data_IF_809061555268
#
_entry.id   IF_809061555268
#
_cell.length_a   1.000
_cell.length_b   1.000
_cell.length_c   1.000
_cell.angle_alpha   90.00
_cell.angle_beta   90.00
_cell.angle_gamma   90.00
#
_symmetry.space_group_name_H-M   'P 1'
#
loop_
_entity.id
_entity.type
_entity.pdbx_description
1 polymer ?
#
# COMPACT_ATOMS: atom_id res chain seq x y z
N UNK A 1 -80.74 -9.15 24.97
CA UNK A 1 -79.53 -10.24 24.83
C UNK A 1 -78.86 -10.06 23.96
N UNK A 2 -77.24 -9.74 24.45
CA UNK A 2 -76.41 -9.20 23.43
C UNK A 2 -75.42 -10.09 23.25
N UNK A 3 -75.33 -10.85 21.95
CA UNK A 3 -74.17 -11.67 21.68
C UNK A 3 -72.72 -10.98 20.93
N UNK A 4 -71.67 -10.93 21.86
CA UNK A 4 -70.73 -9.90 21.73
C UNK A 4 -69.55 -11.04 21.11
N UNK A 5 -69.19 -10.48 19.12
CA UNK A 5 -68.66 -10.76 18.64
C UNK A 5 -67.06 -11.02 18.91
N UNK A 6 -66.30 -11.30 19.06
CA UNK A 6 -64.96 -10.86 19.04
C UNK A 6 -63.39 -11.17 17.82
N UNK A 7 -62.97 -10.43 17.75
CA UNK A 7 -62.25 -10.64 16.06
C UNK A 7 -61.36 -10.99 16.52
N UNK A 8 -60.85 -12.01 16.24
CA UNK A 8 -60.03 -12.89 15.72
C UNK A 8 -58.54 -12.36 15.43
N UNK A 9 -57.42 -11.71 15.61
CA UNK A 9 -56.59 -11.30 15.10
C UNK A 9 -55.12 -12.41 14.60
N UNK A 10 -55.17 -12.59 13.64
CA UNK A 10 -54.46 -13.26 12.55
C UNK A 10 -52.58 -12.47 12.83
N UNK A 11 -51.83 -12.95 13.75
CA UNK A 11 -50.39 -12.89 14.38
C UNK A 11 -49.71 -12.69 12.99
N UNK A 12 -49.76 -11.59 12.29
CA UNK A 12 -48.46 -11.64 11.38
C UNK A 12 -47.02 -12.08 11.40
N UNK A 13 -46.83 -13.07 10.29
CA UNK A 13 -45.56 -13.67 10.42
C UNK A 13 -44.44 -12.51 10.12
N UNK A 14 -43.56 -12.55 10.71
CA UNK A 14 -42.23 -11.96 10.76
C UNK A 14 -41.58 -12.05 9.24
N UNK A 15 -41.68 -11.24 8.78
CA UNK A 15 -40.77 -11.02 7.27
C UNK A 15 -39.11 -11.32 7.45
N UNK A 16 -38.73 -12.58 6.92
CA UNK A 16 -37.06 -12.25 7.31
C UNK A 16 -36.86 -11.04 6.51
N UNK A 17 -35.77 -10.63 7.37
CA UNK A 17 -35.01 -9.66 7.00
C UNK A 17 -33.94 -9.79 5.46
N UNK A 18 -33.64 -9.36 4.73
CA UNK A 18 -33.02 -10.32 3.21
C UNK A 18 -31.66 -10.45 3.97
N UNK A 19 -31.58 -11.99 3.92
CA UNK A 19 -30.10 -12.07 4.32
C UNK A 19 -28.76 -11.48 3.44
N UNK A 20 -27.91 -11.05 4.87
CA UNK A 20 -26.38 -9.51 3.94
C UNK A 20 -26.12 -11.02 3.06
N UNK A 21 -25.99 -10.44 2.14
CA UNK A 21 -24.71 -11.29 1.43
C UNK A 21 -23.55 -11.49 1.50
N UNK A 22 -23.09 -12.13 2.39
CA UNK A 22 -21.96 -12.87 2.51
C UNK A 22 -20.99 -12.38 1.59
N UNK A 23 -19.50 -11.25 1.88
CA UNK A 23 -18.93 -10.80 0.46
C UNK A 23 -18.14 -11.51 1.33
N UNK A 24 -17.39 -12.64 0.07
CA UNK A 24 -16.71 -13.89 -0.20
C UNK A 24 -15.24 -12.77 -0.04
N UNK A 25 -14.53 -12.69 1.12
CA UNK A 25 -13.47 -12.86 1.29
C UNK A 25 -12.03 -13.46 0.72
N UNK A 26 -11.36 -12.85 0.14
CA UNK A 26 -9.75 -13.20 -0.99
C UNK A 26 -9.61 -14.19 0.40
N UNK A 27 -9.29 -15.59 -0.06
CA UNK A 27 -8.91 -16.50 1.41
C UNK A 27 -6.98 -16.41 1.82
N UNK A 28 -6.39 -15.36 0.85
CA UNK A 28 -5.15 -15.42 0.96
C UNK A 28 -4.68 -13.84 1.07
N UNK A 29 -3.76 -13.80 1.86
CA UNK A 29 -2.57 -12.51 1.62
C UNK A 29 -1.57 -12.95 1.76
N UNK A 30 -0.53 -12.09 0.90
CA UNK A 30 0.57 -12.16 0.85
C UNK A 30 1.75 -10.60 1.37
N UNK A 31 2.12 -10.49 2.62
CA UNK A 31 2.72 -9.12 3.36
C UNK A 31 4.32 -9.07 2.59
N UNK A 32 4.55 -8.36 2.02
CA UNK A 32 5.97 -8.02 1.14
C UNK A 32 6.61 -7.30 2.20
N UNK A 33 7.92 -7.46 2.81
CA UNK A 33 8.73 -6.39 3.63
C UNK A 33 9.75 -6.26 2.64
N UNK A 34 10.30 -5.18 1.86
CA UNK A 34 11.76 -4.94 2.02
C UNK A 34 12.63 -4.87 3.05
N UNK A 35 13.97 -5.40 3.26
CA UNK A 35 14.85 -5.19 4.05
C UNK A 35 16.42 -4.77 3.96
N UNK A 36 16.74 -3.86 4.42
CA UNK A 36 18.38 -3.29 4.04
C UNK A 36 18.79 -3.12 5.80
N UNK A 37 19.36 -3.80 6.57
CA UNK A 37 20.25 -3.91 8.06
C UNK A 37 19.32 -3.73 8.74
N UNK A 38 18.11 -4.49 8.53
CA UNK A 38 17.24 -4.99 9.72
C UNK A 38 16.82 -5.37 10.24
N UNK A 39 18.20 -6.33 10.58
CA UNK A 39 18.04 -7.54 11.55
C UNK A 39 17.46 -7.83 12.61
N UNK A 40 17.18 -6.77 13.52
CA UNK A 40 16.65 -6.66 15.05
C UNK A 40 15.11 -6.55 15.00
N UNK A 41 14.90 -5.80 13.78
CA UNK A 41 13.28 -5.68 13.51
C UNK A 41 12.30 -7.10 13.10
N UNK A 42 13.22 -8.52 12.47
CA UNK A 42 12.96 -8.96 11.60
C UNK A 42 11.67 -10.37 12.57
N UNK A 43 12.50 -10.16 13.92
CA UNK A 43 11.37 -11.43 14.74
C UNK A 43 10.31 -10.62 15.13
N UNK A 44 10.38 -9.51 15.78
CA UNK A 44 9.30 -8.64 16.54
C UNK A 44 8.08 -8.55 15.63
N UNK A 45 8.68 -8.01 14.04
CA UNK A 45 7.43 -7.69 13.13
C UNK A 45 6.70 -9.03 12.91
N UNK A 46 7.53 -10.20 12.75
CA UNK A 46 6.97 -11.78 12.61
C UNK A 46 6.23 -12.00 13.67
N UNK A 47 6.31 -12.01 14.81
CA UNK A 47 5.53 -12.65 15.54
C UNK A 47 4.13 -11.75 15.87
N UNK A 48 4.64 -10.40 15.98
CA UNK A 48 3.18 -9.39 15.68
C UNK A 48 2.30 -9.45 14.91
N UNK A 49 2.55 -9.65 13.58
CA UNK A 49 2.37 -9.75 12.27
C UNK A 49 1.30 -10.91 12.57
N UNK A 50 1.66 -11.83 12.86
CA UNK A 50 0.77 -13.23 12.65
C UNK A 50 -0.34 -13.32 14.19
N UNK A 51 0.61 -12.79 15.57
CA UNK A 51 -0.31 -12.90 16.50
C UNK A 51 -1.61 -11.88 15.88
N UNK A 52 -1.80 -10.88 15.56
CA UNK A 52 -2.52 -10.19 15.12
C UNK A 52 -3.48 -10.76 13.66
N UNK A 53 -2.86 -11.34 12.60
CA UNK A 53 -3.93 -11.57 11.63
C UNK A 53 -4.45 -12.90 12.22
N UNK A 54 -4.20 -13.57 13.01
CA UNK A 54 -4.82 -15.03 13.91
C UNK A 54 -6.01 -14.30 14.49
N UNK A 55 -5.67 -13.24 15.41
CA UNK A 55 -6.66 -12.48 16.19
C UNK A 55 -7.49 -11.67 15.44
N UNK A 56 -7.75 -11.29 14.34
CA UNK A 56 -8.48 -10.47 13.37
C UNK A 56 -9.33 -11.71 12.32
N UNK A 57 -8.42 -12.57 11.74
CA UNK A 57 -9.28 -13.39 11.06
C UNK A 57 -8.11 -14.69 10.93
N UNK A 58 -8.38 -16.09 12.30
CA UNK A 58 -7.47 -17.44 12.18
C UNK A 58 -7.91 -18.31 10.57
N UNK A 59 -8.51 -18.03 10.40
CA UNK A 59 -9.14 -18.63 8.89
C UNK A 59 -8.15 -18.23 7.75
N UNK A 60 -7.48 -17.04 7.82
CA UNK A 60 -6.56 -16.13 6.99
C UNK A 60 -5.74 -16.92 6.29
N UNK A 61 -5.48 -17.78 4.84
CA UNK A 61 -3.91 -18.09 4.67
C UNK A 61 -3.27 -17.06 4.43
N UNK A 62 -2.30 -16.55 4.87
CA UNK A 62 -1.41 -15.50 4.97
C UNK A 62 0.12 -15.81 5.14
N UNK A 63 1.11 -15.56 4.17
CA UNK A 63 2.88 -15.25 4.42
C UNK A 63 2.74 -13.97 4.53
N UNK A 64 3.96 -13.94 5.02
CA UNK A 64 5.45 -13.16 5.32
C UNK A 64 6.65 -13.59 3.95
N UNK A 65 6.80 -12.14 3.76
CA UNK A 65 7.76 -12.83 2.01
C UNK A 65 8.31 -11.22 2.68
N UNK A 66 10.45 -11.30 3.45
CA UNK A 66 11.43 -10.54 3.36
C UNK A 66 11.92 -10.36 1.90
N UNK A 67 12.14 -9.00 1.38
CA UNK A 67 12.92 -9.05 0.43
C UNK A 67 14.36 -8.23 0.75
N UNK A 68 15.58 -9.10 1.05
CA UNK A 68 16.89 -8.24 1.13
C UNK A 68 17.37 -7.64 0.47
N UNK A 69 18.08 -6.29 0.54
CA UNK A 69 18.84 -5.81 -0.59
C UNK A 69 20.16 -6.29 -0.63
N UNK A 70 20.62 -7.59 -0.34
CA UNK A 70 21.85 -7.76 0.03
C UNK A 70 23.13 -6.91 1.06
N UNK A 71 22.63 -6.76 2.27
CA UNK A 71 23.05 -5.76 3.51
C UNK A 71 23.58 -6.86 4.22
N UNK A 72 24.63 -5.79 4.74
CA UNK A 72 25.74 -6.55 5.72
C UNK A 72 24.88 -7.81 6.96
N UNK A 73 23.94 -7.16 7.20
CA UNK A 73 22.89 -7.99 8.19
C UNK A 73 22.76 -9.23 7.59
N UNK A 74 22.19 -9.45 5.99
CA UNK A 74 21.49 -10.16 5.53
C UNK A 74 21.91 -11.56 6.15
N UNK A 75 22.98 -12.49 6.02
CA UNK A 75 23.34 -13.56 6.35
C UNK A 75 22.59 -13.89 7.70
N UNK A 76 22.16 -13.08 9.14
CA UNK A 76 22.02 -13.09 10.16
C UNK A 76 20.54 -13.05 10.07
N UNK A 77 19.75 -12.51 9.05
CA UNK A 77 18.53 -11.87 8.73
C UNK A 77 17.87 -13.39 8.27
N UNK A 78 18.81 -14.11 7.27
CA UNK A 78 18.28 -15.45 6.69
C UNK A 78 18.35 -15.97 8.32
N UNK A 79 19.36 -16.41 8.83
CA UNK A 79 19.43 -17.37 9.95
C UNK A 79 18.05 -17.24 10.82
N UNK A 80 17.59 -16.17 11.43
CA UNK A 80 16.37 -15.77 12.10
C UNK A 80 14.72 -15.90 11.32
N UNK A 81 14.71 -15.67 10.17
CA UNK A 81 13.91 -16.35 9.33
C UNK A 81 13.71 -17.68 9.25
N UNK A 82 14.78 -18.48 9.21
CA UNK A 82 14.90 -19.70 9.08
C UNK A 82 14.44 -20.38 10.51
N UNK A 83 14.64 -19.90 11.60
CA UNK A 83 14.37 -20.27 12.48
C UNK A 83 13.02 -19.98 13.20
N UNK A 84 12.27 -19.09 12.63
CA UNK A 84 10.71 -18.63 12.59
C UNK A 84 10.18 -19.56 12.09
N UNK A 85 10.31 -19.80 10.65
CA UNK A 85 9.84 -20.97 9.74
C UNK A 85 9.57 -22.19 10.38
N UNK A 86 10.88 -22.84 10.81
CA UNK A 86 10.93 -23.95 11.84
C UNK A 86 10.43 -23.75 12.83
N UNK A 87 9.91 -22.75 13.52
CA UNK A 87 8.78 -22.45 14.82
C UNK A 87 6.92 -22.23 14.35
N UNK A 88 7.17 -22.90 12.91
CA UNK A 88 5.71 -22.92 12.33
C UNK A 88 5.19 -21.41 11.78
N UNK A 89 6.08 -20.46 11.88
CA UNK A 89 5.76 -19.54 11.30
C UNK A 89 5.72 -19.42 9.11
N UNK A 90 4.62 -18.84 8.51
CA UNK A 90 4.72 -18.88 7.09
C UNK A 90 5.50 -17.72 6.84
N UNK A 91 7.19 -17.78 7.12
CA UNK A 91 7.69 -16.74 6.38
C UNK A 91 8.49 -17.10 5.95
N UNK A 92 9.71 -16.75 4.67
CA UNK A 92 10.57 -17.08 3.56
C UNK A 92 11.11 -15.24 3.58
N UNK A 93 12.31 -15.83 2.93
CA UNK A 93 13.28 -14.32 2.67
C UNK A 93 14.44 -14.91 1.08
N UNK A 94 13.94 -13.60 0.52
CA UNK A 94 14.82 -13.85 -0.42
C UNK A 94 15.84 -12.50 -0.61
N UNK A 95 17.43 -12.95 -0.86
CA UNK A 95 17.93 -12.28 -0.82
C UNK A 95 18.58 -11.65 -2.15
N UNK A 96 18.31 -10.46 -2.31
CA UNK A 96 19.06 -10.36 -3.98
C UNK A 96 20.45 -10.70 -4.51
N UNK A 97 20.59 -10.96 -5.35
CA UNK A 97 21.70 -10.79 -5.98
C UNK A 97 21.82 -9.25 -6.36
N UNK A 98 23.12 -8.65 -6.65
CA UNK A 98 23.50 -7.82 -7.49
C UNK A 98 22.80 -7.30 -8.66
N UNK A 99 22.79 -8.90 -9.81
CA UNK A 99 22.20 -8.74 -10.67
C UNK A 99 20.56 -8.61 -10.48
N UNK A 100 19.46 -8.67 -9.80
CA UNK A 100 18.50 -8.59 -9.66
C UNK A 100 17.97 -6.95 -9.16
N UNK A 101 18.93 -6.05 -9.49
CA UNK A 101 18.58 -4.47 -9.07
C UNK A 101 18.95 -4.18 -7.88
N UNK A 102 18.93 -2.92 -7.61
CA UNK A 102 19.10 -2.38 -5.99
C UNK A 102 17.99 -1.66 -5.73
N UNK A 103 18.22 -0.70 -4.60
CA UNK A 103 16.92 -0.14 -4.25
C UNK A 103 14.93 -0.86 -3.50
N UNK A 104 14.66 0.06 -3.00
CA UNK A 104 13.42 -0.61 -2.19
C UNK A 104 12.47 -0.94 -2.95
N UNK A 105 12.27 -0.24 -4.32
CA UNK A 105 10.80 -0.08 -5.32
C UNK A 105 11.37 -1.50 -6.12
N UNK A 106 12.40 -2.08 -6.43
CA UNK A 106 12.72 -2.64 -7.26
C UNK A 106 12.55 -4.24 -6.30
N UNK A 107 12.98 -3.76 -4.65
CA UNK A 107 13.49 -5.12 -3.76
C UNK A 107 11.08 -5.70 -3.67
N UNK A 108 10.58 -4.56 -3.55
CA UNK A 108 9.07 -4.15 -3.09
C UNK A 108 8.36 -5.27 -4.58
N UNK A 109 8.91 -4.96 -6.05
CA UNK A 109 8.03 -5.33 -6.94
C UNK A 109 8.36 -6.99 -7.48
N UNK A 110 10.03 -7.15 -7.25
CA UNK A 110 10.50 -8.71 -6.70
C UNK A 110 9.92 -9.48 -5.63
N UNK A 111 9.54 -8.69 -4.85
CA UNK A 111 8.72 -9.52 -4.09
C UNK A 111 7.42 -9.32 -4.24
N UNK A 112 6.68 -9.33 -5.18
CA UNK A 112 5.29 -8.89 -5.40
C UNK A 112 5.51 -10.19 -6.61
N UNK A 113 6.49 -9.87 -7.77
CA UNK A 113 6.35 -11.36 -7.90
C UNK A 113 6.40 -12.83 -7.75
N UNK A 114 7.01 -12.66 -6.14
CA UNK A 114 7.33 -14.10 -5.93
C UNK A 114 6.23 -14.35 -4.40
N UNK A 115 5.13 -13.38 -4.30
CA UNK A 115 3.95 -13.86 -3.46
C UNK A 115 3.05 -14.13 -4.14
N UNK A 116 2.63 -15.45 -3.00
CA UNK A 116 1.95 -16.70 -3.24
C UNK A 116 0.53 -16.49 -4.01
N UNK A 117 0.03 -15.45 -2.73
CA UNK A 117 -1.47 -14.75 -2.90
C UNK A 117 -1.67 -13.66 -3.80
N UNK A 118 -3.07 -13.59 -4.21
CA UNK A 118 -3.50 -12.92 -5.03
C UNK A 118 -3.37 -11.31 -4.49
N UNK A 119 -3.85 -11.08 -3.19
CA UNK A 119 -3.59 -9.97 -2.04
C UNK A 119 -2.25 -9.75 -2.03
N UNK A 120 -1.41 -8.87 -2.26
CA UNK A 120 -0.36 -8.76 -1.82
C UNK A 120 -0.42 -7.28 -1.23
N UNK A 121 0.35 -7.08 0.05
CA UNK A 121 0.63 -6.39 1.18
C UNK A 121 1.74 -5.34 1.09
N UNK A 122 2.50 -4.22 1.17
CA UNK A 122 3.83 -4.07 1.19
C UNK A 122 3.38 -2.72 2.46
N UNK A 123 4.28 -3.41 3.47
CA UNK A 123 5.56 -2.56 4.64
C UNK A 123 6.70 -2.06 5.00
N UNK A 124 6.87 -1.30 5.28
CA UNK A 124 8.33 -1.38 5.91
C UNK A 124 9.18 -2.59 6.82
N UNK A 125 10.07 -2.65 7.23
CA UNK A 125 10.55 -3.54 8.23
C UNK A 125 10.33 -2.94 9.54
N UNK A 126 10.76 -1.49 9.67
CA UNK A 126 11.43 -1.05 10.65
C UNK A 126 9.76 -0.30 12.17
N UNK A 127 9.31 -1.00 12.26
CA UNK A 127 7.87 -1.46 12.73
C UNK A 127 7.26 -0.09 12.87
N UNK A 128 7.58 1.18 12.07
CA UNK A 128 6.89 2.23 12.20
C UNK A 128 5.97 2.32 11.78
N UNK A 129 5.69 1.32 10.53
CA UNK A 129 3.82 0.74 9.95
C UNK A 129 3.90 -0.85 11.27
N UNK A 130 2.78 -0.09 12.14
CA UNK A 130 2.32 -0.97 12.88
C UNK A 130 2.28 -2.49 12.54
N UNK A 131 2.47 -3.51 12.54
CA UNK A 131 2.28 -4.99 12.17
C UNK A 131 0.60 -5.29 12.34
N UNK A 132 -0.30 -4.78 13.21
CA UNK A 132 -1.37 -4.43 14.11
C UNK A 132 -2.46 -4.29 12.92
N UNK A 133 -1.91 -3.56 12.18
CA UNK A 133 -2.86 -2.56 10.93
C UNK A 133 -3.14 -3.40 9.83
N UNK A 134 -1.72 -4.06 8.99
CA UNK A 134 -2.00 -5.30 8.53
C UNK A 134 -3.26 -5.48 8.25
N UNK A 135 -3.95 -6.17 8.95
CA UNK A 135 -5.58 -6.74 8.81
C UNK A 135 -6.37 -5.71 8.18
N UNK A 136 -6.47 -4.58 8.75
CA UNK A 136 -7.23 -3.75 8.50
C UNK A 136 -6.84 -2.73 6.99
N UNK A 137 -5.61 -3.03 6.60
CA UNK A 137 -5.54 -1.94 5.45
C UNK A 137 -5.48 -3.31 4.16
N UNK A 138 -5.53 -4.18 4.61
CA UNK A 138 -5.59 -5.41 3.85
C UNK A 138 -7.26 -5.71 3.04
N UNK A 139 -8.10 -5.01 4.34
CA UNK A 139 -9.57 -5.71 4.22
C UNK A 139 -10.20 -5.26 3.44
N UNK A 140 -10.36 -4.24 2.85
CA UNK A 140 -10.96 -3.36 1.71
C UNK A 140 -10.88 -4.39 0.25
N UNK A 141 -9.46 -4.55 0.47
CA UNK A 141 -9.10 -5.60 -0.95
C UNK A 141 -9.10 -6.66 -0.90
N UNK A 142 -9.05 -7.43 0.19
CA UNK A 142 -9.56 -8.97 0.82
C UNK A 142 -11.13 -9.33 0.12
N UNK A 143 -11.71 -7.81 0.80
CA UNK A 143 -13.75 -7.69 0.04
C UNK A 143 -13.77 -7.18 -1.21
N UNK A 144 -12.91 -7.08 -2.02
CA UNK A 144 -12.86 -6.95 -3.20
C UNK A 144 -13.92 -5.16 -3.72
N UNK A 145 -13.48 -4.42 -2.20
CA UNK A 145 -14.31 -3.32 -2.03
C UNK A 145 -13.75 -2.02 -2.83
N UNK A 146 -12.26 -2.58 -2.94
CA UNK A 146 -10.80 -1.76 -3.33
C UNK A 146 -10.07 -2.34 -4.38
N UNK A 147 -9.46 -1.67 -5.15
CA UNK A 147 -8.11 -2.31 -5.71
C UNK A 147 -7.14 -1.55 -5.44
N UNK A 148 -7.04 -1.12 -4.58
CA UNK A 148 -5.63 -0.21 -3.85
C UNK A 148 -6.35 0.06 -2.34
N UNK A 149 -5.65 0.04 -1.49
CA UNK A 149 -5.72 0.38 -0.08
C UNK A 149 -4.45 1.10 0.47
N UNK A 150 -4.23 2.36 1.04
CA UNK A 150 -2.94 2.90 1.57
C UNK A 150 -3.45 2.93 3.17
N UNK A 151 -2.40 2.70 3.55
CA UNK A 151 -2.45 2.79 5.55
C UNK A 151 -1.86 4.19 5.61
N UNK A 152 -3.41 5.31 5.62
CA UNK A 152 -2.69 6.63 5.82
C UNK A 152 -2.53 6.96 7.36
N UNK A 153 -1.30 8.27 7.33
CA UNK A 153 -1.32 9.01 8.54
C UNK A 153 -2.46 9.95 8.66
N UNK A 154 -2.91 10.43 7.26
CA UNK A 154 -3.43 11.91 7.62
C UNK A 154 -5.14 11.92 6.93
N UNK A 155 -5.81 10.53 7.10
CA UNK A 155 -7.28 10.35 6.96
C UNK A 155 -7.45 10.36 7.96
N UNK A 156 -8.72 10.31 8.40
CA UNK A 156 -9.96 10.67 9.81
C UNK A 156 -9.39 9.56 10.63
N UNK A 157 -8.74 9.73 11.73
CA UNK A 157 -8.38 8.35 13.16
C UNK A 157 -6.96 8.26 12.82
N UNK A 158 -6.40 8.53 11.69
CA UNK A 158 -4.50 7.96 11.17
C UNK A 158 -4.07 9.59 12.19
N UNK A 159 -2.05 9.21 12.00
CA UNK A 159 -1.88 9.81 12.81
C UNK A 159 0.20 9.89 13.33
N UNK A 160 0.83 10.45 14.16
CA UNK A 160 2.00 9.98 14.24
C UNK A 160 2.13 9.29 15.73
N UNK A 161 2.81 8.38 16.27
CA UNK A 161 2.65 8.15 17.87
C UNK A 161 4.01 9.34 18.54
N UNK A 162 4.38 10.08 17.42
CA UNK A 162 5.38 10.76 18.27
C UNK A 162 5.67 12.38 17.95
N UNK A 163 5.75 13.53 18.38
CA UNK A 163 6.84 14.90 17.94
C UNK A 163 7.17 14.48 16.47
N UNK A 164 6.57 14.94 15.20
CA UNK A 164 7.55 14.89 14.25
C UNK A 164 8.12 16.65 14.27
N UNK A 165 9.50 16.69 13.96
CA UNK A 165 10.05 17.96 13.53
C UNK A 165 9.30 18.87 12.72
N UNK A 166 9.12 20.47 12.77
CA UNK A 166 8.21 20.92 11.53
C UNK A 166 8.89 21.02 10.38
N UNK A 167 10.15 20.80 10.05
CA UNK A 167 10.53 20.85 8.73
C UNK A 167 10.46 19.74 7.94
N UNK A 168 10.53 18.53 8.92
CA UNK A 168 10.12 17.10 8.67
C UNK A 168 8.33 17.36 8.19
N UNK A 169 7.64 17.81 8.89
CA UNK A 169 6.10 17.77 8.11
C UNK A 169 5.69 18.35 7.34
N UNK A 170 6.73 19.98 7.08
CA UNK A 170 6.71 20.75 5.97
C UNK A 170 7.14 20.04 4.72
N UNK A 171 7.82 19.16 4.55
CA UNK A 171 8.80 18.34 3.18
C UNK A 171 8.18 17.47 3.36
N UNK A 172 7.00 16.93 4.16
CA UNK A 172 6.09 15.74 3.84
C UNK A 172 4.61 16.27 3.42
N UNK A 173 4.56 17.37 3.52
CA UNK A 173 3.06 18.01 3.11
C UNK A 173 3.50 18.51 1.73
N UNK A 174 4.63 19.06 1.58
CA UNK A 174 5.04 19.45 0.23
C UNK A 174 5.03 18.29 -0.82
N UNK A 175 5.70 17.06 -0.41
CA UNK A 175 5.64 16.12 -1.34
C UNK A 175 4.55 15.36 -1.85
N UNK A 176 3.54 15.43 -0.32
CA UNK A 176 1.97 14.89 -0.71
C UNK A 176 1.41 15.87 -2.05
N UNK A 177 1.01 17.24 -1.31
CA UNK A 177 0.44 18.27 -2.08
C UNK A 177 0.80 18.03 -3.82
N UNK A 178 2.24 17.79 -4.30
CA UNK A 178 3.04 17.40 -5.51
C UNK A 178 3.01 16.39 -6.02
N UNK A 179 2.00 15.37 -5.50
CA UNK A 179 1.79 14.46 -5.82
C UNK A 179 0.16 14.42 -5.98
N UNK A 180 -0.89 15.14 -5.63
CA UNK A 180 -1.91 15.20 -5.65
C UNK A 180 -2.59 15.37 -7.12
N UNK A 181 -2.45 15.41 -8.15
CA UNK A 181 -2.99 15.19 -9.18
C UNK A 181 -2.80 14.08 -9.63
N UNK A 182 -1.66 13.32 -9.14
CA UNK A 182 -1.56 11.92 -9.65
C UNK A 182 -1.84 10.72 -8.70
N UNK A 183 -2.24 10.79 -7.47
CA UNK A 183 -2.39 10.32 -6.21
C UNK A 183 -3.97 10.34 -6.27
N UNK A 184 -4.27 9.19 -5.95
CA UNK A 184 -5.89 9.53 -5.24
C UNK A 184 -6.10 8.96 -4.04
N UNK A 185 -4.91 8.91 -2.95
CA UNK A 185 -4.82 8.58 -2.06
C UNK A 185 -4.31 9.78 -0.41
N UNK A 186 -4.44 10.36 0.53
CA UNK A 186 -4.42 11.39 1.39
C UNK A 186 -2.75 11.57 1.32
N UNK A 187 -2.33 10.05 1.76
CA UNK A 187 -0.81 9.75 1.80
C UNK A 187 0.16 8.95 0.96
N UNK A 188 0.04 9.72 -0.66
CA UNK A 188 0.79 8.99 -1.29
C UNK A 188 2.10 8.70 -1.04
N UNK A 189 2.68 9.24 0.06
CA UNK A 189 4.17 8.75 0.62
C UNK A 189 4.56 7.66 1.02
N UNK A 190 3.02 6.92 1.77
CA UNK A 190 3.00 5.92 2.44
C UNK A 190 3.92 4.76 2.13
N UNK A 191 4.44 4.08 2.30
CA UNK A 191 5.02 2.59 2.07
C UNK A 191 4.21 1.34 2.23
N UNK A 192 2.92 1.69 2.98
CA UNK A 192 1.97 0.45 3.63
C UNK A 192 0.81 0.91 2.55
N UNK A 193 0.85 -0.26 1.69
CA UNK A 193 -0.29 -0.18 0.84
C UNK A 193 -0.79 -1.50 0.74
N UNK A 194 -1.97 -2.17 0.39
CA UNK A 194 -2.56 -3.64 -0.14
C UNK A 194 -3.02 -3.48 -1.67
N UNK A 195 -3.24 -4.15 -2.74
CA UNK A 195 -3.48 -4.16 -3.87
C UNK A 195 -3.48 -5.68 -4.52
N UNK A 196 -3.86 -6.12 -5.38
CA UNK A 196 -3.69 -7.24 -6.15
C UNK A 196 -2.45 -7.50 -7.45
N UNK A 197 -2.31 -9.07 -7.25
CA UNK A 197 -1.89 -9.05 -8.49
C UNK A 197 -2.69 -8.73 -10.26
N UNK A 198 -3.50 -8.77 -10.15
CA UNK A 198 -4.48 -8.86 -10.87
C UNK A 198 -4.51 -7.27 -11.66
N UNK A 199 -4.64 -6.40 -10.07
CA UNK A 199 -4.57 -4.74 -10.62
C UNK A 199 -2.85 -4.50 -10.89
N UNK A 200 -2.04 -5.35 -10.55
CA UNK A 200 -0.15 -4.92 -10.98
C UNK A 200 0.53 -5.32 -12.36
N UNK A 201 -0.73 -6.45 -12.66
CA UNK A 201 -0.70 -6.97 -14.14
C UNK A 201 -0.93 -5.50 -15.42
N UNK A 202 -1.92 -4.49 -14.96
CA UNK A 202 -2.55 -3.59 -15.84
C UNK A 202 -0.87 -2.69 -16.12
N UNK A 203 -0.41 -2.71 -14.88
CA UNK A 203 0.70 -1.57 -15.20
C UNK A 203 2.26 -1.84 -15.58
N UNK A 204 2.24 -3.34 -15.30
CA UNK A 204 3.42 -4.01 -15.29
C UNK A 204 4.44 -3.33 -16.33
N UNK A 205 4.12 -3.41 -17.73
CA UNK A 205 5.21 -2.87 -18.51
C UNK A 205 5.31 -0.95 -18.46
N UNK A 206 4.37 -0.59 -17.49
CA UNK A 206 5.15 1.07 -16.99
C UNK A 206 5.34 1.55 -16.17
N UNK A 207 5.41 0.48 -15.32
CA UNK A 207 6.10 0.37 -13.86
C UNK A 207 7.25 1.06 -13.76
N UNK A 208 8.02 1.91 -12.89
CA UNK A 208 9.28 2.56 -13.23
C UNK A 208 9.57 2.72 -11.54
N UNK A 209 10.77 1.44 -11.58
CA UNK A 209 10.94 1.15 -10.23
C UNK A 209 12.02 2.04 -9.64
N UNK A 210 11.92 3.52 -9.73
CA UNK A 210 12.99 4.43 -9.44
C UNK A 210 12.50 5.32 -7.77
N UNK A 211 13.16 5.32 -7.30
CA UNK A 211 13.13 5.59 -6.00
C UNK A 211 12.70 5.03 -4.80
N UNK A 212 11.44 5.35 -4.21
CA UNK A 212 11.74 4.82 -3.14
C UNK A 212 10.02 4.83 -2.51
N UNK A 213 8.98 5.52 -3.57
CA UNK A 213 7.49 5.96 -3.36
C UNK A 213 6.75 4.86 -4.69
N UNK A 214 6.95 3.43 -4.20
CA UNK A 214 7.06 2.68 -5.32
C UNK A 214 4.98 2.82 -5.30
N UNK A 215 4.00 2.53 -4.01
CA UNK A 215 3.02 2.77 -3.97
C UNK A 215 2.21 3.67 -4.97
N UNK A 216 2.90 4.74 -4.79
CA UNK A 216 2.44 5.93 -5.62
C UNK A 216 2.48 5.44 -7.19
N UNK A 217 3.57 4.60 -7.62
CA UNK A 217 3.85 4.56 -9.12
C UNK A 217 3.11 3.53 -9.71
N UNK A 218 2.71 2.33 -8.16
CA UNK A 218 1.77 1.45 -8.66
C UNK A 218 0.24 1.57 -9.06
N UNK A 219 0.31 2.89 -7.92
CA UNK A 219 -1.10 3.26 -7.93
C UNK A 219 -1.98 4.03 -9.34
N UNK A 220 -0.86 4.81 -9.69
CA UNK A 220 -0.95 6.13 -10.75
C UNK A 220 -1.05 4.86 -12.25
N UNK A 221 0.30 3.88 -12.08
CA UNK A 221 0.21 3.40 -13.53
C UNK A 221 -0.71 2.57 -14.14
N UNK A 222 -1.20 1.43 -13.23
CA UNK A 222 -2.07 0.79 -12.73
C UNK A 222 -3.10 0.85 -12.56
N UNK A 223 -3.99 2.60 -12.49
CA UNK A 223 -4.31 2.89 -12.81
C UNK A 223 -5.67 2.34 -11.77
N UNK A 224 -5.47 2.16 -10.91
CA UNK A 224 -6.33 1.71 -9.57
C UNK A 224 -7.10 2.54 -9.03
N UNK A 225 -8.44 2.05 -8.82
CA UNK A 225 -10.00 2.41 -8.58
C UNK A 225 -10.40 1.60 -8.40
N UNK A 226 -11.47 1.19 -7.04
CA UNK A 226 -11.14 2.55 -6.20
C UNK A 226 -10.32 2.35 -5.14
N UNK A 227 -9.71 3.60 -4.82
CA UNK A 227 -8.45 3.52 -3.90
C UNK A 227 -9.17 3.93 -2.14
N UNK A 228 -8.53 3.66 -1.43
CA UNK A 228 -9.05 3.48 -0.30
C UNK A 228 -7.97 3.84 0.72
N UNK A 229 -8.35 5.13 1.63
CA UNK A 229 -7.21 5.35 2.88
C UNK A 229 -7.84 4.74 4.03
N UNK A 230 -7.00 3.76 4.48
CA UNK A 230 -7.02 3.52 5.92
C UNK A 230 -6.32 3.91 7.14
N UNK A 231 -7.00 4.50 8.14
CA UNK A 231 -5.79 5.10 9.15
C UNK A 231 -5.19 4.19 9.93
N UNK A 232 -3.95 4.65 9.85
CA UNK A 232 -2.94 3.92 10.76
C UNK A 232 -1.98 5.04 11.97
N UNK A 233 -1.37 4.70 12.68
CA UNK A 233 -0.76 5.49 13.28
C UNK A 233 1.32 5.03 12.98
N UNK A 234 1.25 6.15 12.81
CA UNK A 234 3.08 5.87 11.96
C UNK A 234 4.10 6.28 13.51
N UNK A 235 4.67 5.12 14.03
CA UNK A 235 5.34 5.48 15.05
C UNK A 235 6.73 5.57 14.84
N UNK A 236 7.55 5.41 16.39
CA UNK A 236 8.83 5.97 16.17
C UNK A 236 9.22 5.24 15.83
N UNK A 237 10.37 5.01 15.11
CA UNK A 237 11.22 3.72 14.74
C UNK A 237 12.07 3.47 16.27
N UNK A 238 12.37 1.67 16.29
CA UNK A 238 12.75 0.84 17.29
C UNK A 238 14.49 0.85 17.40
N UNK A 239 14.78 0.57 16.16
CA UNK A 239 15.78 0.29 15.99
C UNK A 239 16.15 0.93 14.30
N UNK A 240 17.94 1.13 13.77
CA UNK A 240 18.02 1.81 12.71
C UNK A 240 17.91 3.68 12.61
N UNK A 241 18.36 3.79 11.19
CA UNK A 241 18.62 5.16 10.46
C UNK A 241 17.62 5.43 9.52
N UNK A 242 17.44 6.76 9.32
CA UNK A 242 16.82 7.19 8.30
C UNK A 242 17.40 7.31 7.17
N UNK A 243 17.37 6.35 6.23
CA UNK A 243 18.16 6.24 5.02
C UNK A 243 17.66 7.58 3.57
N UNK A 244 16.82 8.50 4.18
CA UNK A 244 16.54 9.59 3.27
C UNK A 244 17.47 10.21 2.72
N UNK A 245 17.74 10.38 1.28
CA UNK A 245 18.90 11.23 0.95
C UNK A 245 18.56 12.31 -0.33
N UNK A 246 19.48 13.54 -0.40
CA UNK A 246 19.06 14.25 -1.73
C UNK A 246 18.88 13.53 -3.02
N UNK A 247 19.23 12.38 -2.92
CA UNK A 247 19.46 11.41 -4.34
C UNK A 247 18.37 10.99 -4.39
N UNK A 248 17.23 10.66 -3.21
CA UNK A 248 15.90 10.26 -3.70
C UNK A 248 15.37 11.33 -3.63
N UNK A 249 15.53 12.55 -3.60
CA UNK A 249 14.62 13.61 -3.56
C UNK A 249 14.66 13.70 -4.91
N UNK A 250 15.46 13.79 -5.57
CA UNK A 250 15.48 14.39 -6.96
C UNK A 250 14.98 12.88 -7.91
N UNK A 251 15.12 11.50 -7.34
CA UNK A 251 14.55 10.03 -7.89
C UNK A 251 13.18 10.62 -7.59
N UNK A 252 12.42 11.25 -6.95
CA UNK A 252 10.47 11.48 -6.58
C UNK A 252 10.76 12.72 -7.47
N UNK A 253 11.16 13.57 -7.88
CA UNK A 253 10.50 14.70 -8.96
C UNK A 253 10.98 13.88 -10.03
N UNK A 254 11.49 13.12 -10.47
CA UNK A 254 11.92 12.85 -11.66
C UNK A 254 10.37 11.73 -11.70
N UNK A 255 10.16 10.81 -10.40
CA UNK A 255 9.17 9.57 -11.04
C UNK A 255 7.85 10.58 -10.79
N UNK A 256 7.63 11.88 -10.09
CA UNK A 256 6.13 12.85 -10.15
C UNK A 256 6.42 13.21 -11.84
N UNK A 257 7.60 13.86 -12.42
CA UNK A 257 7.21 14.85 -13.56
C UNK A 257 6.73 13.26 -14.69
N UNK A 258 7.63 11.64 -14.47
CA UNK A 258 7.09 10.73 -15.44
C UNK A 258 5.22 10.67 -15.06
N UNK A 259 5.18 10.67 -13.85
CA UNK A 259 3.73 9.95 -13.84
C UNK A 259 2.99 11.37 -14.39
N UNK A 260 2.84 12.27 -13.95
CA UNK A 260 2.54 13.66 -14.28
C UNK A 260 2.33 13.58 -16.61
N UNK A 261 3.69 13.19 -16.92
CA UNK A 261 3.27 13.12 -18.30
C UNK A 261 2.54 11.95 -19.11
N UNK A 262 2.28 11.02 -17.89
CA UNK A 262 1.50 9.73 -18.55
C UNK A 262 0.31 9.86 -18.30
N UNK A 263 0.20 10.54 -17.48
CA UNK A 263 -1.16 10.93 -17.18
C UNK A 263 -1.81 12.20 -18.04
N UNK A 264 -1.26 13.37 -18.64
CA UNK A 264 -1.87 14.47 -19.06
C UNK A 264 -0.90 14.36 -20.26
N UNK A 265 -0.14 13.74 -21.00
CA UNK A 265 0.82 14.10 -21.68
C UNK A 265 -0.02 14.56 -23.44
N UNK A 266 -1.28 14.16 -23.43
CA UNK A 266 -2.06 14.17 -24.03
C UNK A 266 -2.51 15.55 -24.15
N UNK A 267 -3.57 16.08 -23.17
CA UNK A 267 -3.53 17.38 -22.58
C UNK A 267 -2.55 18.57 -22.43
N UNK A 268 -1.32 18.37 -22.13
CA UNK A 268 -0.06 18.80 -22.60
C UNK A 268 0.59 19.14 -24.24
N UNK A 269 0.07 18.27 -24.72
CA UNK A 269 0.50 17.97 -26.75
C UNK A 269 -0.70 19.20 -27.08
N UNK A 270 -2.00 18.77 -26.77
CA UNK A 270 -3.16 19.73 -27.28
C UNK A 270 -2.92 21.32 -26.89
N UNK A 271 -2.67 21.30 -25.10
CA UNK A 271 -2.82 22.90 -25.16
C UNK A 271 -1.37 23.33 -25.77
N UNK A 272 -0.26 23.04 -25.79
CA UNK A 272 0.95 23.49 -26.73
C UNK A 272 0.67 23.74 -28.25
N UNK A 273 0.11 22.79 -29.30
CA UNK A 273 -0.51 23.18 -30.06
C UNK A 273 -0.98 24.56 -30.28
N UNK A 274 -2.32 24.38 -29.46
CA UNK A 274 -3.67 25.39 -29.53
C UNK A 274 -2.33 26.77 -28.36
N UNK A 275 -1.59 26.58 -28.00
CA UNK A 275 -0.75 28.07 -27.88
C UNK A 275 0.28 28.56 -29.14
N UNK A 276 0.91 27.51 -30.17
CA UNK A 276 1.43 27.71 -30.87
C UNK A 276 0.40 28.41 -32.21
N UNK A 277 -0.50 27.64 -32.33
CA UNK A 277 -1.82 28.50 -33.51
C UNK A 277 -1.74 29.62 -32.83
N UNK A 278 -2.07 29.80 -31.37
CA UNK A 278 -2.26 31.66 -31.13
C UNK A 278 -1.79 32.74 -30.99
N UNK A 279 -0.21 32.16 -31.01
CA UNK A 279 0.99 32.93 -31.56
C UNK A 279 1.11 33.27 -33.16
N UNK A 280 0.99 32.20 -34.00
CA UNK A 280 1.03 32.43 -35.13
C UNK A 280 -0.21 33.08 -35.71
N UNK A 281 -0.98 33.22 -35.31
CA UNK A 281 -2.29 34.26 -35.72
C UNK A 281 -1.96 35.55 -35.21
N UNK A 282 -1.75 35.63 -34.22
CA UNK A 282 -1.13 37.17 -33.44
C UNK A 282 0.00 37.40 -34.83
N UNK A 283 1.12 37.26 -34.53
CA UNK A 283 2.06 37.42 -35.91
C UNK A 283 1.88 37.54 -37.50
N UNK A 284 0.86 36.89 -37.83
CA UNK A 284 0.14 37.41 -39.23
C UNK A 284 -0.89 38.23 -39.44
N UNK A 285 -1.50 38.57 -37.65
CA UNK A 285 -2.16 39.98 -37.96
C UNK A 285 -1.49 40.92 -37.91
N UNK A 286 0.14 41.29 -37.62
CA UNK A 286 0.67 42.38 -37.59
C UNK A 286 1.46 42.79 -39.29
#
# INVERSE_FOLDING_TARGET
MLTFFRPVFSLNNPKMAPRRKSVSIQSGLSVVVPTYNETLNIRPLCERLFAALRKANPDLDAELLFVDDESEGSKKTVEIVKALAKEGYPVGIHCRKRSEGRGLSSAVLLGFGKAKHETILCMDADLQHEPEAVYSVALPVLQKKAEFTVGSRYCGGGGFGFDWALHRKLISSTATLLAYGVSKSTDPMSGFFCTTRTVLARGAKSINPIGFKIGLEVMARCRASPVVDVPITFQSRIAGESKLTMKQNVQYIQQLAALYWDRFALLIVVLAVAMIMAVAQLVTRQ
#
